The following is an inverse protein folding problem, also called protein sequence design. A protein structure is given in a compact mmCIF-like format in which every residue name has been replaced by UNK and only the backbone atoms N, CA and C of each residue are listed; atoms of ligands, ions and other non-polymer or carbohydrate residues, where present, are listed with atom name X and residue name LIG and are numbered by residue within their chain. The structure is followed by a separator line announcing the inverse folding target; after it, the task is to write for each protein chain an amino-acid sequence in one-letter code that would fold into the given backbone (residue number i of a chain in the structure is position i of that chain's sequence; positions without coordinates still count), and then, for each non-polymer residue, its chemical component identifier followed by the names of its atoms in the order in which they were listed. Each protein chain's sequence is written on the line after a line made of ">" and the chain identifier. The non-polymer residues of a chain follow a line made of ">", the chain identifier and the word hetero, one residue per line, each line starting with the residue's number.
data_IF_828536605160
#
_entry.id   IF_828536605160
#
_cell.length_a   1.000
_cell.length_b   1.000
_cell.length_c   1.000
_cell.angle_alpha   90.00
_cell.angle_beta   90.00
_cell.angle_gamma   90.00
#
_symmetry.space_group_name_H-M   'P 1'
#
loop_
_entity.id
_entity.type
_entity.pdbx_description
1 polymer ?
#
# COMPACT_ATOMS: atom_id res chain seq x y z
N UNK A 1 7.10 -33.05 -18.74
CA UNK A 1 7.01 -32.95 -17.67
C UNK A 1 6.11 -31.08 -17.64
N UNK A 2 4.81 -31.17 -17.32
CA UNK A 2 4.07 -29.92 -17.32
C UNK A 2 3.80 -29.53 -16.10
N UNK A 3 4.78 -28.48 -15.28
CA UNK A 3 4.62 -27.46 -14.54
C UNK A 3 3.55 -27.29 -14.24
N UNK A 4 2.42 -27.43 -13.70
CA UNK A 4 1.03 -26.86 -13.54
C UNK A 4 1.06 -25.95 -12.32
N UNK A 5 1.10 -24.93 -12.87
CA UNK A 5 1.19 -23.38 -11.92
C UNK A 5 0.13 -23.91 -11.13
N UNK A 6 0.00 -24.20 -9.44
CA UNK A 6 -0.73 -23.92 -8.90
C UNK A 6 -1.42 -22.59 -8.47
N UNK A 7 -3.41 -22.56 -8.59
CA UNK A 7 -3.54 -21.49 -9.41
C UNK A 7 -4.25 -21.06 -7.37
N UNK A 8 -4.10 -20.11 -6.62
CA UNK A 8 -4.04 -19.64 -5.32
C UNK A 8 -5.27 -19.04 -5.65
N UNK A 9 -6.65 -19.34 -5.05
CA UNK A 9 -7.66 -18.89 -4.97
C UNK A 9 -7.78 -17.34 -3.94
N UNK A 10 -6.47 -17.19 -3.48
CA UNK A 10 -6.65 -16.57 -2.00
C UNK A 10 -6.75 -14.96 -2.70
N UNK A 11 -5.98 -14.74 -3.71
CA UNK A 11 -5.26 -13.42 -4.97
C UNK A 11 -6.44 -13.04 -5.45
N UNK A 12 -7.81 -14.14 -5.52
CA UNK A 12 -9.09 -13.19 -6.26
C UNK A 12 -9.68 -12.36 -5.29
N UNK A 13 -9.80 -12.46 -4.00
CA UNK A 13 -10.50 -11.97 -2.79
C UNK A 13 -10.07 -10.37 -2.80
N UNK A 14 -8.86 -10.24 -2.76
CA UNK A 14 -7.83 -8.94 -2.22
C UNK A 14 -8.15 -8.18 -3.76
N UNK A 15 -8.71 -8.62 -5.01
CA UNK A 15 -8.75 -8.15 -6.49
C UNK A 15 -10.14 -7.55 -6.38
N UNK A 16 -10.84 -8.32 -5.68
CA UNK A 16 -12.53 -8.14 -5.71
C UNK A 16 -13.25 -6.78 -4.73
N UNK A 17 -12.61 -6.59 -3.93
CA UNK A 17 -12.33 -5.18 -2.76
C UNK A 17 -12.28 -3.92 -3.56
N UNK A 18 -13.80 -3.18 -4.03
CA UNK A 18 -13.78 -2.24 -4.65
C UNK A 18 -13.55 -2.13 -5.77
N UNK A 19 -14.48 -2.71 -7.02
CA UNK A 19 -14.18 -3.26 -8.44
C UNK A 19 -14.95 -2.51 -8.81
N UNK A 20 -14.59 -1.69 -10.02
CA UNK A 20 -15.30 -0.34 -10.60
C UNK A 20 -16.20 -1.78 -11.70
N UNK A 21 -17.27 -0.75 -12.11
CA UNK A 21 -18.48 -1.54 -12.92
C UNK A 21 -17.77 -2.63 -13.97
N UNK A 22 -17.94 -3.82 -13.68
CA UNK A 22 -17.11 -4.76 -14.90
C UNK A 22 -18.53 -5.67 -15.52
N UNK A 23 -18.19 -6.54 -16.63
CA UNK A 23 -18.97 -7.59 -16.87
C UNK A 23 -18.71 -8.78 -16.40
N UNK A 24 -20.11 -8.75 -15.56
CA UNK A 24 -20.15 -10.30 -14.68
C UNK A 24 -19.71 -11.74 -15.78
N UNK A 25 -19.72 -11.63 -16.98
CA UNK A 25 -19.24 -13.07 -17.89
C UNK A 25 -17.89 -12.97 -18.04
N UNK A 26 -17.47 -11.95 -18.19
CA UNK A 26 -15.97 -11.67 -19.04
C UNK A 26 -14.77 -11.25 -17.44
N UNK A 27 -15.35 -10.80 -16.64
CA UNK A 27 -14.36 -9.92 -16.01
C UNK A 27 -13.58 -9.05 -16.07
N UNK A 28 -14.20 -8.32 -17.37
CA UNK A 28 -13.72 -6.89 -17.92
C UNK A 28 -14.45 -6.19 -16.96
N UNK A 29 -13.09 -4.81 -16.55
CA UNK A 29 -13.30 -3.54 -15.79
C UNK A 29 -14.00 -2.75 -16.48
N UNK A 30 -14.92 -1.82 -16.62
CA UNK A 30 -14.97 -0.42 -17.44
C UNK A 30 -14.82 0.45 -16.63
N UNK A 31 -13.11 0.50 -17.35
CA UNK A 31 -12.12 1.80 -16.17
C UNK A 31 -12.64 3.01 -16.91
N UNK A 32 -13.08 4.39 -16.69
CA UNK A 32 -13.03 5.85 -17.08
C UNK A 32 -11.66 6.06 -17.07
N UNK A 33 -10.74 6.40 -18.01
CA UNK A 33 -9.26 6.82 -18.10
C UNK A 33 -9.60 8.22 -17.00
N UNK A 34 -8.70 8.88 -16.24
CA UNK A 34 -8.71 9.73 -15.84
C UNK A 34 -7.08 10.19 -15.88
N UNK A 35 -7.26 11.47 -16.39
CA UNK A 35 -5.82 12.24 -16.72
C UNK A 35 -4.84 12.62 -15.63
N UNK A 36 -5.84 12.84 -14.55
CA UNK A 36 -5.32 13.30 -12.99
C UNK A 36 -5.23 12.72 -11.90
N UNK A 37 -3.86 12.53 -10.94
CA UNK A 37 -3.27 11.44 -10.47
C UNK A 37 -4.58 11.85 -9.11
N UNK A 38 -4.53 9.98 -8.63
CA UNK A 38 -5.14 10.45 -7.63
C UNK A 38 -4.79 10.72 -6.00
N UNK A 39 -5.27 11.54 -5.13
CA UNK A 39 -4.38 11.94 -3.84
C UNK A 39 -3.58 10.67 -3.40
N UNK A 40 -4.01 9.41 -3.01
CA UNK A 40 -3.16 8.32 -2.90
C UNK A 40 -2.16 8.07 -3.30
N UNK A 41 -1.72 8.54 -4.88
CA UNK A 41 -0.82 8.73 -6.00
C UNK A 41 -0.38 9.64 -5.73
N UNK A 42 -0.35 11.02 -5.17
CA UNK A 42 0.16 12.34 -5.16
C UNK A 42 1.12 11.92 -3.84
N UNK A 43 0.46 11.01 -2.70
CA UNK A 43 1.07 10.97 -1.51
C UNK A 43 2.23 9.77 -1.65
N UNK A 44 2.46 9.00 -2.54
CA UNK A 44 3.17 8.00 -2.22
C UNK A 44 4.19 8.44 -3.14
N UNK A 45 3.93 9.31 -4.25
CA UNK A 45 5.16 9.75 -4.71
C UNK A 45 6.18 10.74 -4.14
N UNK A 46 5.27 11.37 -3.80
CA UNK A 46 5.99 12.22 -3.01
C UNK A 46 6.79 12.13 -1.61
N UNK A 47 6.12 10.93 -1.25
CA UNK A 47 6.70 10.25 0.18
C UNK A 47 8.14 9.93 -0.77
N UNK A 48 7.63 8.84 -1.41
CA UNK A 48 8.80 7.98 -2.28
C UNK A 48 10.09 9.35 -2.32
N UNK A 49 9.49 10.10 -2.76
CA UNK A 49 11.08 10.95 -3.00
C UNK A 49 11.48 12.05 -2.16
N UNK A 50 11.09 12.28 -0.89
CA UNK A 50 11.07 12.74 0.37
C UNK A 50 11.85 11.72 1.07
N UNK A 51 11.98 10.27 0.97
CA UNK A 51 12.37 8.97 1.28
C UNK A 51 13.65 8.48 0.60
N UNK A 52 13.96 8.65 -0.50
CA UNK A 52 15.20 9.42 -1.50
C UNK A 52 16.36 9.95 -0.65
N UNK A 53 15.78 11.23 -0.19
CA UNK A 53 16.47 12.28 0.09
C UNK A 53 17.02 12.15 1.79
N UNK A 54 16.16 11.65 2.71
CA UNK A 54 16.49 11.16 3.72
C UNK A 54 16.09 9.55 4.45
N UNK A 55 17.33 8.83 4.75
CA UNK A 55 17.08 7.50 5.19
C UNK A 55 15.90 7.23 6.52
N UNK A 56 16.05 8.01 6.96
CA UNK A 56 15.13 8.21 8.55
C UNK A 56 13.93 8.54 8.04
N UNK A 57 13.39 8.79 7.13
CA UNK A 57 11.92 8.45 6.70
C UNK A 57 11.76 7.16 6.65
N UNK A 58 10.59 6.40 7.33
CA UNK A 58 9.59 5.00 7.18
C UNK A 58 7.97 5.33 6.74
N UNK A 59 7.69 4.11 6.52
CA UNK A 59 6.61 4.29 6.31
C UNK A 59 5.51 3.04 7.15
N UNK A 60 4.37 3.20 7.46
CA UNK A 60 3.95 2.52 8.62
C UNK A 60 2.30 2.27 7.89
N UNK A 61 1.42 1.30 7.87
CA UNK A 61 0.34 1.36 7.48
C UNK A 61 -0.35 -0.13 8.26
N UNK A 62 -2.22 -0.25 8.24
CA UNK A 62 -2.56 -1.33 9.27
C UNK A 62 -3.17 -1.92 8.10
N UNK A 63 -3.04 -2.71 7.56
CA UNK A 63 -3.65 -3.69 6.48
C UNK A 63 -3.62 -3.13 4.94
N UNK A 64 -3.49 -1.95 4.85
CA UNK A 64 -4.05 -0.88 4.01
C UNK A 64 -3.06 -0.55 2.96
N UNK A 65 -1.95 -1.18 2.53
CA UNK A 65 -0.88 -0.86 1.36
C UNK A 65 -1.48 -0.08 0.35
N UNK A 66 -2.36 -0.94 -0.04
CA UNK A 66 -2.74 -0.90 -1.71
C UNK A 66 -4.17 1.07 -1.65
N UNK A 67 -4.58 0.91 -0.45
CA UNK A 67 -5.66 1.95 0.00
C UNK A 67 -4.85 3.36 0.05
N UNK A 68 -3.51 2.80 0.86
CA UNK A 68 -2.83 4.47 1.17
C UNK A 68 -1.86 4.45 -0.05
N UNK A 69 -1.39 3.78 -0.77
CA UNK A 69 -0.17 3.57 -1.82
C UNK A 69 1.00 3.26 -0.84
N UNK A 70 1.06 2.72 0.02
CA UNK A 70 2.27 2.47 0.83
C UNK A 70 2.84 1.04 -0.09
N UNK A 71 2.10 0.49 -0.93
CA UNK A 71 2.75 -0.63 -1.26
C UNK A 71 3.74 -0.23 -2.93
N UNK A 72 3.67 1.24 -3.04
CA UNK A 72 4.56 1.89 -4.03
C UNK A 72 5.79 1.88 -3.05
N UNK A 73 5.90 2.33 -1.98
CA UNK A 73 6.83 2.77 -0.94
C UNK A 73 7.45 1.84 -0.78
N UNK A 74 6.42 -0.01 -0.22
CA UNK A 74 7.14 -1.11 -0.13
C UNK A 74 8.30 -1.55 -0.95
N UNK A 75 7.70 -1.23 -2.25
CA UNK A 75 8.73 -1.94 -3.52
C UNK A 75 9.66 -1.59 -3.73
N UNK A 76 9.81 0.08 -3.22
CA UNK A 76 11.21 0.88 -3.50
C UNK A 76 12.22 0.80 -2.10
N UNK A 77 11.63 0.70 -0.64
CA UNK A 77 11.71 0.76 0.42
C UNK A 77 11.10 -0.57 1.22
N UNK A 78 11.59 -2.04 0.78
CA UNK A 78 11.70 -3.12 1.79
C UNK A 78 11.20 -2.75 3.09
N UNK A 79 12.93 -2.61 3.71
CA UNK A 79 12.47 -2.71 4.97
C UNK A 79 12.57 -0.96 5.42
N UNK A 80 12.04 -0.31 5.07
CA UNK A 80 11.43 0.90 5.56
C UNK A 80 10.15 0.89 5.54
N UNK A 81 8.81 0.27 5.16
CA UNK A 81 7.62 0.14 5.45
C UNK A 81 7.06 -1.12 6.34
N UNK A 82 5.89 -0.87 7.13
CA UNK A 82 5.49 -2.05 8.33
C UNK A 82 4.30 -2.05 8.04
N UNK A 83 4.30 -3.07 7.83
CA UNK A 83 2.64 -3.10 8.20
C UNK A 83 2.11 -3.85 9.18
N UNK A 84 1.41 -3.33 10.08
CA UNK A 84 0.49 -4.03 11.18
C UNK A 84 0.13 -4.51 11.28
N UNK A 85 -0.86 -4.82 10.57
CA UNK A 85 -1.82 -5.77 10.37
C UNK A 85 -3.09 -4.62 10.58
N UNK A 86 -4.33 -5.28 11.14
CA UNK A 86 -5.54 -4.70 11.55
C UNK A 86 -5.54 -4.05 12.87
N UNK A 87 -4.48 -3.10 13.60
CA UNK A 87 -4.28 -2.85 14.33
C UNK A 87 -4.20 -1.35 14.51
N UNK A 88 -4.62 -0.65 14.07
CA UNK A 88 -4.40 1.33 13.62
C UNK A 88 -3.72 2.06 15.17
N UNK A 89 -4.23 1.40 16.34
CA UNK A 89 -3.66 1.30 17.90
C UNK A 89 -1.99 1.72 17.84
N UNK A 90 -1.67 0.01 17.10
CA UNK A 90 -0.87 -0.10 17.40
C UNK A 90 0.77 0.46 16.46
N UNK A 91 -0.22 0.62 15.24
CA UNK A 91 0.14 1.67 14.05
C UNK A 91 0.76 3.06 14.63
N UNK A 92 0.07 3.48 15.67
CA UNK A 92 0.70 4.94 15.92
C UNK A 92 1.31 4.94 17.24
N UNK A 93 0.73 4.17 18.13
CA UNK A 93 2.13 3.92 19.27
C UNK A 93 3.28 3.67 18.56
N UNK A 94 3.49 2.86 17.56
CA UNK A 94 4.90 2.12 17.26
C UNK A 94 5.38 3.32 16.02
N UNK A 95 4.44 4.36 15.42
CA UNK A 95 5.14 5.04 14.88
C UNK A 95 5.59 6.12 16.50
N UNK A 96 5.23 6.34 17.67
CA UNK A 96 5.82 7.22 18.24
C UNK A 96 7.30 6.72 18.96
N UNK A 97 7.22 5.58 19.05
CA UNK A 97 8.59 5.19 19.53
C UNK A 97 9.53 4.94 18.45
N UNK A 98 9.40 4.79 17.11
CA UNK A 98 10.14 4.95 16.19
C UNK A 98 10.65 6.49 15.91
N UNK A 99 9.66 7.71 16.46
CA UNK A 99 9.73 9.09 16.43
C UNK A 99 10.97 9.50 18.04
N UNK A 100 10.57 8.64 18.68
CA UNK A 100 11.60 8.85 20.17
C UNK A 100 12.97 8.26 19.61
N UNK A 101 12.94 7.10 18.78
CA UNK A 101 14.66 6.68 18.20
C UNK A 101 14.84 7.67 17.26
N UNK A 102 14.96 8.85 16.85
CA UNK A 102 14.99 9.38 15.85
C UNK A 102 14.99 9.25 14.17
N UNK A 103 13.67 8.41 14.48
CA UNK A 103 13.18 8.37 12.87
C UNK A 103 12.35 9.11 12.66
N UNK A 104 11.87 9.42 10.87
CA UNK A 104 10.28 10.18 10.76
C UNK A 104 9.34 9.14 10.48
N UNK A 105 8.78 8.68 11.13
CA UNK A 105 7.24 7.72 10.77
C UNK A 105 6.44 8.50 9.96
N UNK A 106 6.12 8.01 8.89
CA UNK A 106 4.42 8.79 8.23
C UNK A 106 3.75 7.24 8.65
N UNK A 107 2.78 7.12 9.66
CA UNK A 107 1.57 6.45 9.42
C UNK A 107 0.49 6.83 8.82
N UNK A 108 0.18 6.21 7.92
CA UNK A 108 -1.10 6.07 6.71
C UNK A 108 -2.35 5.81 7.17
N UNK A 109 -3.54 6.01 7.87
CA UNK A 109 -4.40 5.32 8.39
C UNK A 109 -5.81 5.95 7.67
N UNK A 110 -6.73 5.40 7.49
CA UNK A 110 -7.86 6.06 7.18
C UNK A 110 -9.21 6.25 8.29
#
# INVERSE_FOLDING_TARGET
>A
MVRLKFYNPSSYSVMLTGVVKFDPKTGQQFKTKSTTPTYTQYFAESLIKEAEADNKIVAIHAAMGGGTGLNYFQKKFPNRCFDVGIVEQHAVTFAAGLATEGLKPFCAIY
#
